data_IF_818905086143
#
_entry.id   IF_818905086143
#
_cell.length_a   1.000
_cell.length_b   1.000
_cell.length_c   1.000
_cell.angle_alpha   90.00
_cell.angle_beta   90.00
_cell.angle_gamma   90.00
#
_symmetry.space_group_name_H-M   'P 1'
#
loop_
_entity.id
_entity.type
_entity.pdbx_description
1 polymer ?
#
# COMPACT_ATOMS: atom_id res chain seq x y z
N UNK A 1 -54.25 -44.41 28.54
CA UNK A 1 -53.74 -44.15 27.65
C UNK A 1 -52.98 -42.59 26.96
N UNK A 2 -52.42 -41.96 28.18
CA UNK A 2 -52.57 -40.45 27.51
C UNK A 2 -51.68 -40.33 26.22
N UNK A 3 -52.11 -39.84 25.56
CA UNK A 3 -51.50 -39.29 23.86
C UNK A 3 -50.74 -38.13 24.36
N UNK A 4 -49.24 -38.23 24.55
CA UNK A 4 -48.81 -36.52 24.19
C UNK A 4 -48.55 -36.42 22.80
N UNK A 5 -48.74 -35.15 22.55
CA UNK A 5 -48.93 -34.78 21.24
C UNK A 5 -47.78 -33.40 21.60
N UNK A 6 -46.68 -33.89 20.95
CA UNK A 6 -45.64 -32.70 20.85
C UNK A 6 -45.06 -31.98 19.92
N UNK A 7 -45.49 -30.82 20.18
CA UNK A 7 -45.59 -29.70 19.51
C UNK A 7 -43.94 -29.62 19.41
N UNK A 8 -44.07 -29.39 17.59
CA UNK A 8 -42.83 -29.41 17.31
C UNK A 8 -42.54 -27.59 16.92
N UNK A 9 -41.84 -27.12 17.83
CA UNK A 9 -41.55 -25.29 17.67
C UNK A 9 -40.26 -25.42 16.31
N UNK A 10 -40.64 -24.90 14.78
CA UNK A 10 -39.81 -24.72 14.43
C UNK A 10 -39.17 -23.17 14.39
N UNK A 11 -37.85 -23.29 15.23
CA UNK A 11 -37.38 -21.93 15.52
C UNK A 11 -36.87 -21.06 14.06
N UNK A 12 -37.30 -20.69 13.58
CA UNK A 12 -37.12 -19.77 12.29
C UNK A 12 -36.37 -18.92 12.63
N UNK A 13 -34.53 -19.18 12.92
CA UNK A 13 -33.46 -18.17 13.01
C UNK A 13 -33.30 -16.94 12.13
N UNK A 14 -34.04 -15.88 12.45
CA UNK A 14 -33.97 -15.18 11.47
C UNK A 14 -32.69 -14.20 11.61
N UNK A 15 -31.71 -14.42 10.81
CA UNK A 15 -30.15 -13.96 11.13
C UNK A 15 -30.69 -12.73 9.91
N UNK A 16 -30.58 -12.29 10.84
CA UNK A 16 -30.71 -10.48 10.01
C UNK A 16 -29.10 -10.66 9.87
N UNK A 17 -28.63 -10.63 8.33
CA UNK A 17 -27.56 -10.17 7.87
C UNK A 17 -27.66 -8.70 7.30
N UNK A 18 -26.92 -7.93 8.39
CA UNK A 18 -26.98 -6.53 8.09
C UNK A 18 -26.32 -6.01 6.53
N UNK A 19 -27.19 -6.36 5.63
CA UNK A 19 -26.04 -5.92 4.25
C UNK A 19 -26.51 -4.11 4.06
N UNK A 20 -25.55 -3.66 3.78
CA UNK A 20 -25.22 -1.95 3.49
C UNK A 20 -25.46 -2.06 1.98
N UNK A 21 -26.47 -1.23 1.15
CA UNK A 21 -26.84 -1.51 0.19
C UNK A 21 -26.47 0.43 -0.56
N UNK A 22 -25.85 0.55 -2.05
CA UNK A 22 -25.69 2.24 -2.32
C UNK A 22 -25.56 1.95 -3.53
N UNK A 23 -26.65 3.00 -4.03
CA UNK A 23 -26.34 3.14 -5.42
C UNK A 23 -25.22 4.04 -5.55
N UNK A 24 -24.34 3.81 -6.80
CA UNK A 24 -23.49 4.53 -7.26
C UNK A 24 -23.74 4.70 -9.05
N UNK A 25 -23.62 6.50 -9.54
CA UNK A 25 -23.80 6.77 -10.69
C UNK A 25 -22.88 7.36 -10.95
N UNK A 26 -21.86 7.05 -12.00
CA UNK A 26 -20.92 7.11 -12.58
C UNK A 26 -20.82 8.54 -13.82
N UNK A 27 -20.12 9.53 -12.82
CA UNK A 27 -20.08 11.22 -13.77
C UNK A 27 -19.28 10.42 -14.96
N UNK A 28 -19.45 10.50 -16.41
CA UNK A 28 -18.47 10.45 -17.02
C UNK A 28 -17.88 11.46 -17.84
N UNK A 29 -18.27 12.66 -17.24
CA UNK A 29 -18.50 14.46 -17.94
C UNK A 29 -17.78 14.82 -16.30
N UNK A 30 -16.89 15.75 -16.61
CA UNK A 30 -16.12 17.02 -15.94
C UNK A 30 -14.63 16.78 -15.45
N UNK A 31 -13.71 17.09 -15.63
CA UNK A 31 -12.81 17.61 -14.78
C UNK A 31 -12.80 18.51 -13.40
N UNK A 32 -11.92 18.67 -12.61
CA UNK A 32 -11.87 19.93 -12.07
C UNK A 32 -10.97 20.40 -12.50
N UNK A 33 -11.10 21.56 -12.65
CA UNK A 33 -10.30 22.89 -13.31
C UNK A 33 -8.90 22.43 -13.32
N UNK A 34 -8.07 22.23 -12.87
CA UNK A 34 -6.64 22.37 -12.27
C UNK A 34 -5.83 21.45 -12.82
N UNK A 35 -6.11 20.22 -13.79
CA UNK A 35 -5.40 19.52 -14.05
C UNK A 35 -4.06 20.29 -15.27
N UNK A 36 -3.47 20.99 -15.22
CA UNK A 36 -2.60 21.27 -16.53
C UNK A 36 -2.03 20.02 -17.09
N UNK A 37 -2.35 19.73 -18.04
CA UNK A 37 -1.63 18.76 -19.21
C UNK A 37 -0.49 19.84 -19.38
N UNK A 38 0.36 18.47 -19.61
CA UNK A 38 1.78 18.79 -20.70
C UNK A 38 1.18 18.09 -21.91
N UNK A 39 0.92 18.61 -22.78
CA UNK A 39 0.48 18.16 -24.08
C UNK A 39 2.01 18.30 -25.07
N UNK A 40 2.59 17.22 -25.50
CA UNK A 40 3.01 17.03 -26.71
C UNK A 40 3.03 15.55 -27.67
N UNK A 41 2.25 15.79 -28.74
CA UNK A 41 1.71 14.85 -29.76
C UNK A 41 0.18 14.38 -29.71
N UNK A 42 -0.06 15.21 -30.69
CA UNK A 42 -1.80 14.78 -31.10
C UNK A 42 -1.93 13.26 -31.17
N UNK A 43 -3.02 13.26 -30.67
CA UNK A 43 -3.59 11.50 -30.72
C UNK A 43 -4.46 11.62 -30.02
N UNK A 44 -5.94 11.37 -30.68
CA UNK A 44 -7.46 11.44 -30.53
C UNK A 44 -8.07 11.65 -29.22
N UNK A 45 -9.49 12.43 -29.80
CA UNK A 45 -10.07 12.77 -28.38
C UNK A 45 -10.81 12.29 -27.69
N UNK A 46 -9.56 12.25 -26.40
CA UNK A 46 -9.64 11.38 -25.31
C UNK A 46 -10.64 11.76 -24.50
N UNK A 47 -11.75 10.65 -24.17
CA UNK A 47 -12.51 10.86 -23.43
C UNK A 47 -12.19 11.41 -21.96
N UNK A 48 -12.56 12.84 -21.43
CA UNK A 48 -11.72 13.24 -20.18
C UNK A 48 -12.27 13.11 -19.22
N UNK A 49 -11.83 11.71 -17.97
CA UNK A 49 -12.41 11.50 -17.12
C UNK A 49 -11.80 12.12 -15.59
N UNK A 50 -12.73 12.18 -14.54
CA UNK A 50 -12.36 12.71 -13.79
C UNK A 50 -11.63 11.50 -12.46
N UNK A 51 -11.08 12.35 -11.38
CA UNK A 51 -10.29 11.56 -10.55
C UNK A 51 -10.77 10.27 -10.13
N UNK A 52 -11.91 9.72 -10.24
CA UNK A 52 -12.11 8.21 -10.47
C UNK A 52 -11.92 7.19 -11.56
N UNK A 53 -11.53 8.12 -12.96
CA UNK A 53 -11.53 6.57 -13.65
C UNK A 53 -9.85 6.90 -14.22
N UNK A 54 -9.27 5.48 -14.25
CA UNK A 54 -7.73 5.50 -14.92
C UNK A 54 -8.23 4.93 -15.88
N UNK A 55 -8.12 5.27 -17.06
CA UNK A 55 -9.08 4.86 -18.44
C UNK A 55 -8.03 4.13 -19.10
N UNK A 56 -6.69 4.63 -18.74
CA UNK A 56 -5.59 3.41 -19.66
C UNK A 56 -5.18 1.88 -18.59
N UNK A 57 -6.25 1.73 -17.59
CA UNK A 57 -6.87 0.78 -16.66
C UNK A 57 -8.05 -0.26 -17.03
N UNK A 58 -8.88 0.52 -17.06
CA UNK A 58 -10.18 0.33 -17.95
C UNK A 58 -10.72 0.29 -15.97
N UNK A 59 -10.49 0.91 -15.57
CA UNK A 59 -10.38 0.90 -13.64
C UNK A 59 -11.33 2.03 -13.16
N UNK A 60 -12.42 2.15 -12.75
CA UNK A 60 -13.37 3.23 -11.76
C UNK A 60 -12.87 2.66 -10.47
N UNK A 61 -13.18 4.17 -9.74
CA UNK A 61 -12.63 3.97 -7.71
C UNK A 61 -13.69 4.36 -7.37
N UNK A 62 -14.26 4.32 -6.17
CA UNK A 62 -15.36 4.84 -5.73
C UNK A 62 -14.82 4.92 -4.16
N UNK A 63 -14.82 6.23 -3.25
CA UNK A 63 -14.59 5.82 -1.77
C UNK A 63 -15.38 6.58 -1.32
N UNK A 64 -16.09 6.33 -0.03
CA UNK A 64 -16.51 6.44 0.65
C UNK A 64 -16.20 6.02 2.61
N UNK A 65 -16.88 7.20 3.15
CA UNK A 65 -16.52 6.97 4.67
C UNK A 65 -17.66 5.65 5.17
N UNK A 66 -16.60 5.10 5.74
CA UNK A 66 -17.68 4.10 6.63
C UNK A 66 -17.77 3.82 8.04
N UNK A 67 -18.85 2.80 8.97
CA UNK A 67 -18.97 2.61 9.83
C UNK A 67 -18.25 1.35 10.45
N UNK A 68 -17.97 0.25 9.67
CA UNK A 68 -16.93 -0.70 9.88
C UNK A 68 -16.28 -1.03 8.26
N UNK A 69 -15.28 -2.51 8.38
CA UNK A 69 -14.47 -2.69 7.24
C UNK A 69 -15.57 -3.68 6.85
N UNK A 70 -15.61 -3.41 5.37
CA UNK A 70 -16.00 -4.15 4.36
C UNK A 70 -15.71 -5.46 4.25
N UNK A 71 -16.59 -6.93 4.01
CA UNK A 71 -16.09 -7.93 3.60
C UNK A 71 -15.59 -8.17 2.53
N UNK A 72 -14.61 -8.02 2.11
CA UNK A 72 -14.04 -8.56 0.21
C UNK A 72 -15.23 -9.61 -0.34
N UNK A 73 -15.40 -10.20 0.64
CA UNK A 73 -16.45 -11.82 -0.16
C UNK A 73 -17.40 -11.42 -0.52
N UNK A 74 -18.49 -10.50 0.71
CA UNK A 74 -19.68 -10.01 0.17
C UNK A 74 -19.96 -9.58 -0.12
N UNK A 75 -19.63 -8.79 -1.29
CA UNK A 75 -19.65 -7.40 -1.94
C UNK A 75 -20.35 -8.31 -3.36
N UNK A 76 -21.84 -7.82 -4.23
CA UNK A 76 -22.52 -8.10 -4.73
C UNK A 76 -22.98 -6.73 -5.44
N UNK A 77 -22.76 -6.81 -7.13
CA UNK A 77 -23.57 -5.56 -7.67
C UNK A 77 -24.46 -6.18 -8.40
N UNK A 78 -25.64 -5.01 -8.30
CA UNK A 78 -26.91 -5.40 -8.71
C UNK A 78 -27.31 -4.14 -9.46
N UNK A 79 -28.51 -4.24 -10.10
CA UNK A 79 -29.24 -3.01 -10.93
C UNK A 79 -28.12 -2.53 -11.74
N UNK A 80 -27.41 -3.14 -12.31
CA UNK A 80 -26.38 -2.23 -13.34
C UNK A 80 -27.34 -2.03 -14.57
N UNK A 81 -26.76 -0.80 -14.58
CA UNK A 81 -27.33 0.31 -16.40
C UNK A 81 -25.99 0.11 -17.33
N UNK A 82 -26.31 0.08 -18.32
CA UNK A 82 -25.30 0.13 -19.08
C UNK A 82 -25.76 0.94 -20.55
N UNK A 83 -24.67 1.59 -21.21
CA UNK A 83 -24.99 2.67 -21.96
C UNK A 83 -23.85 2.45 -23.50
N UNK A 84 -23.93 1.71 -24.46
CA UNK A 84 -23.43 1.76 -25.67
C UNK A 84 -22.46 2.81 -26.03
N UNK A 85 -21.02 2.69 -26.07
CA UNK A 85 -20.07 3.34 -25.84
C UNK A 85 -19.17 3.18 -27.31
N UNK A 86 -19.24 4.28 -28.32
CA UNK A 86 -18.30 3.60 -29.45
C UNK A 86 -16.84 3.41 -29.97
N UNK A 87 -16.65 3.28 -30.59
CA UNK A 87 -14.96 2.42 -30.72
C UNK A 87 -13.82 3.97 -30.98
N UNK A 88 -14.63 4.90 -31.46
CA UNK A 88 -13.79 6.15 -31.17
C UNK A 88 -13.72 6.78 -29.53
N UNK A 89 -14.71 6.55 -28.68
CA UNK A 89 -14.46 7.06 -27.55
C UNK A 89 -13.40 6.08 -26.88
N UNK A 90 -12.95 4.99 -27.18
CA UNK A 90 -12.00 3.92 -26.13
C UNK A 90 -10.91 3.82 -27.54
N UNK A 91 -10.86 4.49 -28.61
CA UNK A 91 -9.84 4.70 -29.02
C UNK A 91 -8.16 5.07 -27.80
N UNK A 92 -7.30 3.76 -28.29
CA UNK A 92 -6.23 3.63 -27.37
C UNK A 92 -6.32 2.55 -26.39
N UNK A 93 -7.37 2.38 -25.83
CA UNK A 93 -7.40 1.43 -24.61
C UNK A 93 -6.77 -0.04 -26.00
N UNK A 94 -5.91 -0.85 -24.78
CA UNK A 94 -5.96 -2.05 -25.20
C UNK A 94 -7.40 -2.97 -24.97
N UNK A 95 -7.09 -4.16 -26.18
CA UNK A 95 -8.57 -5.07 -25.88
C UNK A 95 -8.20 -5.84 -24.93
N UNK A 96 -6.86 -6.07 -24.54
CA UNK A 96 -6.77 -6.87 -23.02
C UNK A 96 -7.42 -6.58 -22.12
N UNK A 97 -7.21 -4.91 -21.80
CA UNK A 97 -8.16 -4.49 -20.53
C UNK A 97 -10.00 -4.62 -20.54
N UNK A 98 -10.53 -4.74 -22.21
CA UNK A 98 -11.85 -4.29 -22.29
C UNK A 98 -12.28 -6.20 -21.62
N UNK A 99 -12.66 -6.90 -20.83
CA UNK A 99 -13.15 -7.54 -20.25
C UNK A 99 -14.82 -8.25 -20.43
N UNK A 100 -15.17 -9.40 -21.06
CA UNK A 100 -16.06 -9.79 -21.29
C UNK A 100 -17.17 -9.56 -19.73
N UNK A 101 -16.74 -9.17 -18.92
CA UNK A 101 -18.14 -8.91 -17.64
C UNK A 101 -17.51 -8.04 -16.89
N UNK A 102 -17.78 -7.08 -15.69
CA UNK A 102 -17.56 -6.54 -15.21
C UNK A 102 -16.56 -7.40 -14.15
N UNK A 103 -15.24 -6.77 -13.80
CA UNK A 103 -15.14 -6.92 -12.75
C UNK A 103 -15.04 -6.29 -11.52
N UNK A 104 -14.89 -6.55 -10.41
CA UNK A 104 -15.33 -5.50 -9.09
C UNK A 104 -14.58 -6.44 -8.03
N UNK A 105 -13.95 -5.56 -6.65
CA UNK A 105 -13.66 -5.64 -6.02
C UNK A 105 -13.91 -4.15 -4.59
N UNK A 106 -13.87 -5.04 -3.41
CA UNK A 106 -13.87 -3.77 -2.55
C UNK A 106 -13.27 -4.02 -1.24
N UNK A 107 -12.39 -3.12 -0.67
CA UNK A 107 -11.31 -2.97 0.64
C UNK A 107 -11.87 -1.75 1.28
N UNK A 108 -11.16 -1.88 2.70
CA UNK A 108 -11.40 -0.67 3.65
C UNK A 108 -10.08 -0.64 4.39
N UNK A 109 -9.73 0.47 4.17
CA UNK A 109 -8.81 0.95 4.65
C UNK A 109 -9.18 1.84 6.15
N UNK A 110 -8.40 1.95 7.37
CA UNK A 110 -8.27 3.12 8.46
C UNK A 110 -7.01 3.75 8.07
N UNK A 111 -7.97 5.30 8.41
CA UNK A 111 -6.81 6.43 8.50
C UNK A 111 -7.06 7.51 9.36
N UNK A 112 -6.74 8.16 10.30
CA UNK A 112 -6.69 9.29 11.29
C UNK A 112 -8.26 9.01 11.90
N UNK A 113 -7.97 7.27 12.21
CA UNK A 113 -9.34 6.99 13.15
C UNK A 113 -11.12 7.02 11.91
N UNK A 114 -10.47 7.52 11.37
CA UNK A 114 -11.49 7.32 9.96
C UNK A 114 -11.57 5.94 9.14
N UNK A 115 -12.92 5.39 9.11
CA UNK A 115 -12.84 4.20 7.85
C UNK A 115 -13.14 4.83 6.43
N UNK A 116 -12.46 4.38 5.67
CA UNK A 116 -12.47 4.44 4.09
C UNK A 116 -12.83 3.17 3.71
N UNK A 117 -13.49 2.93 2.71
CA UNK A 117 -14.06 2.00 1.97
C UNK A 117 -14.25 2.25 0.73
N UNK A 118 -13.51 1.63 -0.07
CA UNK A 118 -13.20 1.30 -1.66
C UNK A 118 -13.29 0.45 -2.46
N UNK A 119 -14.40 1.11 -3.65
CA UNK A 119 -14.87 -0.18 -4.93
C UNK A 119 -13.94 0.30 -5.91
N UNK A 120 -13.30 -0.97 -6.41
CA UNK A 120 -12.83 -0.86 -7.77
C UNK A 120 -13.73 -1.38 -8.66
N UNK A 121 -13.86 -1.01 -9.84
CA UNK A 121 -14.87 -1.68 -10.77
C UNK A 121 -14.24 -1.78 -12.23
N UNK A 122 -14.32 -2.36 -13.25
CA UNK A 122 -13.88 -2.31 -14.76
C UNK A 122 -15.22 -1.28 -15.37
N UNK A 123 -15.01 -0.21 -15.60
CA UNK A 123 -16.55 0.54 -16.23
C UNK A 123 -16.75 0.22 -17.53
N UNK A 124 -15.83 -0.59 -18.60
CA UNK A 124 -16.26 -0.59 -19.65
C UNK A 124 -16.36 -2.05 -20.03
N UNK A 125 -16.52 -2.85 -20.25
CA UNK A 125 -16.98 -4.22 -21.21
C UNK A 125 -17.31 -4.76 -22.97
N UNK A 126 -16.73 -5.53 -23.31
CA UNK A 126 -16.77 -6.02 -24.60
C UNK A 126 -17.76 -7.40 -25.02
N UNK A 127 -18.97 -6.98 -25.01
CA UNK A 127 -19.66 -8.03 -25.00
C UNK A 127 -19.47 -8.68 -27.03
N UNK A 128 -19.20 -9.59 -26.98
CA UNK A 128 -19.22 -9.85 -28.57
C UNK A 128 -18.95 -9.16 -29.82
N UNK A 129 -18.29 -8.10 -29.41
CA UNK A 129 -17.67 -6.93 -30.32
C UNK A 129 -18.70 -5.59 -30.09
N UNK A 130 -19.63 -5.61 -29.20
CA UNK A 130 -20.44 -4.59 -28.45
C UNK A 130 -19.71 -4.06 -27.65
N UNK A 131 -19.16 -2.75 -27.18
CA UNK A 131 -18.98 -2.01 -25.95
C UNK A 131 -19.88 -1.58 -25.86
N UNK A 132 -19.93 -1.95 -24.10
CA UNK A 132 -20.88 -0.95 -23.47
C UNK A 132 -20.15 -0.28 -22.23
N UNK A 133 -20.42 0.82 -21.72
CA UNK A 133 -19.94 1.73 -20.19
C UNK A 133 -21.04 1.38 -19.33
N UNK A 134 -20.67 1.21 -17.84
CA UNK A 134 -21.65 1.31 -16.89
C UNK A 134 -21.95 3.03 -16.45
N UNK A 135 -23.49 2.77 -16.08
CA UNK A 135 -23.73 4.07 -15.72
C UNK A 135 -24.12 4.26 -14.21
N UNK A 136 -24.56 3.10 -14.30
CA UNK A 136 -24.82 3.12 -12.59
C UNK A 136 -24.92 1.80 -11.90
N UNK A 137 -24.99 1.04 -11.03
CA UNK A 137 -25.38 -0.11 -10.23
C UNK A 137 -25.62 0.25 -8.97
N UNK A 138 -26.03 -0.72 -7.85
CA UNK A 138 -25.93 -0.90 -6.84
C UNK A 138 -25.32 -1.66 -6.64
N UNK A 139 -24.22 -1.48 -5.33
CA UNK A 139 -23.21 -2.48 -4.37
C UNK A 139 -24.35 -2.96 -3.04
N UNK A 140 -24.03 -3.81 -2.98
CA UNK A 140 -24.52 -4.34 -1.42
C UNK A 140 -23.17 -5.41 -0.86
N UNK A 141 -22.98 -5.23 0.55
CA UNK A 141 -21.74 -5.58 1.04
C UNK A 141 -22.07 -6.11 2.63
N UNK A 142 -21.11 -6.77 3.18
CA UNK A 142 -21.46 -7.09 4.81
C UNK A 142 -20.32 -6.91 5.87
N UNK A 143 -20.41 -6.50 6.86
CA UNK A 143 -19.20 -5.90 8.00
C UNK A 143 -18.38 -7.42 7.94
N UNK A 144 -17.04 -7.14 7.73
CA UNK A 144 -16.19 -8.39 8.44
C UNK A 144 -16.42 -8.15 10.04
N UNK A 145 -16.30 -9.06 10.29
CA UNK A 145 -16.73 -9.93 11.72
C UNK A 145 -15.09 -9.28 12.64
N UNK A 146 -14.15 -9.25 12.04
CA UNK A 146 -12.80 -9.06 13.45
C UNK A 146 -11.60 -8.30 12.26
N UNK A 147 -11.66 -7.34 12.80
CA UNK A 147 -10.30 -6.86 11.94
C UNK A 147 -8.74 -7.66 12.80
N UNK A 148 -8.07 -7.83 11.91
CA UNK A 148 -6.66 -8.45 12.47
C UNK A 148 -6.22 -6.96 11.90
N UNK A 149 -6.50 -6.29 14.03
CA UNK A 149 -5.43 -5.32 13.89
C UNK A 149 -4.36 -5.50 13.56
N UNK A 150 -3.27 -5.61 12.37
CA UNK A 150 -1.67 -5.73 12.37
C UNK A 150 -1.07 -4.63 13.35
N UNK A 151 -1.10 -5.12 14.75
CA UNK A 151 -0.76 -3.85 16.20
C UNK A 151 0.75 -4.40 15.55
N UNK A 152 1.68 -3.01 14.75
CA UNK A 152 2.59 -2.82 14.79
C UNK A 152 2.62 -2.33 16.20
N UNK A 153 3.78 -2.92 16.74
CA UNK A 153 4.15 -2.60 18.33
C UNK A 153 4.44 -1.06 18.41
N UNK A 154 4.08 -0.83 19.59
CA UNK A 154 4.59 0.91 19.50
C UNK A 154 6.24 0.41 20.26
N UNK A 155 6.93 0.67 19.69
CA UNK A 155 8.28 0.49 20.14
C UNK A 155 8.95 1.99 19.89
N UNK A 156 10.17 2.43 20.77
CA UNK A 156 10.56 3.62 21.25
C UNK A 156 12.10 3.33 19.56
N UNK A 157 12.20 4.33 18.79
CA UNK A 157 13.39 4.41 17.74
C UNK A 157 14.65 4.41 18.93
N UNK A 158 15.32 3.27 17.88
CA UNK A 158 16.49 3.21 18.22
C UNK A 158 17.27 4.53 18.52
N UNK A 159 17.06 5.58 17.66
CA UNK A 159 17.71 7.17 17.96
C UNK A 159 16.79 7.58 18.90
N UNK A 160 16.04 7.27 19.79
CA UNK A 160 15.58 7.86 20.90
C UNK A 160 16.47 8.35 22.08
N UNK A 161 17.18 7.35 22.20
CA UNK A 161 18.51 6.93 23.15
C UNK A 161 19.71 7.05 22.59
N UNK A 162 21.01 7.23 23.02
CA UNK A 162 22.53 7.12 22.83
C UNK A 162 23.08 8.33 22.64
N UNK A 163 24.35 8.24 21.53
CA UNK A 163 25.06 9.16 21.03
C UNK A 163 25.07 9.02 19.98
N UNK A 164 24.85 9.66 19.27
CA UNK A 164 24.53 9.85 17.56
C UNK A 164 25.70 10.13 16.92
N UNK A 165 26.13 9.52 15.92
CA UNK A 165 27.27 10.13 14.78
C UNK A 165 26.89 10.03 13.97
N UNK A 166 26.90 10.54 12.53
CA UNK A 166 26.53 10.32 11.34
C UNK A 166 27.91 10.72 10.74
N UNK A 167 28.00 9.94 9.57
CA UNK A 167 28.90 9.41 8.63
C UNK A 167 28.13 9.15 7.10
N UNK A 168 28.86 9.40 5.94
CA UNK A 168 28.14 9.46 4.26
C UNK A 168 29.08 7.65 3.78
N UNK A 169 28.56 6.99 2.86
CA UNK A 169 29.20 6.06 2.38
C UNK A 169 29.28 6.36 0.48
N UNK A 170 30.01 6.49 0.29
CA UNK A 170 30.82 6.89 -1.28
C UNK A 170 30.61 6.13 -2.24
N UNK A 171 30.91 4.85 -1.76
CA UNK A 171 31.12 3.42 -2.46
C UNK A 171 30.62 2.14 -1.87
N UNK A 172 29.88 1.25 -2.66
CA UNK A 172 29.20 0.08 -1.70
C UNK A 172 30.58 -0.41 -1.69
N UNK A 173 30.84 -1.54 -0.79
CA UNK A 173 31.87 -2.36 -0.15
C UNK A 173 32.06 -2.29 1.42
N UNK A 174 33.25 -3.54 1.24
CA UNK A 174 34.06 -3.30 2.80
C UNK A 174 34.20 -1.90 3.51
N UNK A 175 34.39 -1.06 4.40
CA UNK A 175 35.15 -0.22 5.05
C UNK A 175 35.18 -0.62 5.98
N UNK A 176 36.65 0.49 6.34
CA UNK A 176 37.47 0.59 7.54
C UNK A 176 37.01 1.59 8.46
N UNK A 177 36.37 1.59 9.70
CA UNK A 177 36.28 2.84 10.11
C UNK A 177 37.87 2.41 11.59
N UNK A 178 38.41 3.70 11.46
CA UNK A 178 39.63 3.71 12.57
C UNK A 178 39.38 4.70 13.73
N UNK A 179 40.33 4.85 14.77
CA UNK A 179 40.19 6.01 15.38
C UNK A 179 40.18 7.05 15.37
N UNK A 180 41.10 7.78 14.22
CA UNK A 180 41.27 9.05 13.66
C UNK A 180 39.77 9.38 12.79
N UNK A 181 39.29 8.38 11.96
CA UNK A 181 37.87 8.71 11.58
C UNK A 181 36.80 8.84 12.65
N UNK A 182 36.70 8.49 13.90
CA UNK A 182 35.89 8.29 14.80
C UNK A 182 36.25 9.70 15.53
N UNK A 183 37.84 9.78 16.00
CA UNK A 183 37.33 11.25 16.31
C UNK A 183 37.40 12.44 15.55
N UNK A 184 37.21 12.17 14.53
CA UNK A 184 37.05 13.63 13.47
C UNK A 184 35.70 13.38 13.09
N UNK A 185 34.49 12.16 13.71
CA UNK A 185 32.82 12.23 13.97
C UNK A 185 32.32 13.33 15.61
N UNK A 186 33.75 14.13 15.76
CA UNK A 186 33.83 14.20 17.42
C UNK A 186 33.21 13.12 18.07
N UNK A 187 33.48 11.52 18.19
CA UNK A 187 33.31 10.71 19.43
C UNK A 187 34.56 11.19 19.92
N UNK A 188 34.49 10.35 21.77
CA UNK A 188 35.36 10.54 22.61
C UNK A 188 36.31 8.95 22.60
N UNK A 189 36.89 8.96 22.06
CA UNK A 189 37.73 7.68 22.09
C UNK A 189 38.83 7.31 22.74
N UNK A 190 38.54 8.09 23.48
CA UNK A 190 39.66 8.23 25.02
C UNK A 190 39.14 7.21 25.41
N UNK A 191 37.62 7.41 26.13
CA UNK A 191 36.91 6.80 26.92
C UNK A 191 35.64 5.86 26.33
N UNK A 192 35.85 5.30 24.62
CA UNK A 192 35.11 4.62 24.13
C UNK A 192 35.40 3.37 24.26
N UNK A 193 34.66 2.07 24.94
CA UNK A 193 34.64 0.78 24.92
C UNK A 193 34.12 0.17 23.37
N UNK A 194 35.08 -0.59 22.42
CA UNK A 194 34.73 -0.62 21.18
C UNK A 194 33.47 -1.38 20.74
N UNK A 195 32.81 -2.50 22.28
CA UNK A 195 32.25 -3.57 22.26
C UNK A 195 30.66 -2.75 22.12
N UNK A 196 30.51 -1.54 22.78
CA UNK A 196 29.44 -1.01 22.39
C UNK A 196 29.09 0.14 21.47
N UNK A 197 30.34 0.03 20.26
CA UNK A 197 29.84 0.47 19.01
C UNK A 197 28.91 -0.15 18.33
N UNK A 198 28.08 0.62 17.89
CA UNK A 198 27.09 0.06 16.62
C UNK A 198 27.11 0.91 15.36
N UNK A 199 26.44 0.45 14.11
CA UNK A 199 26.40 0.79 12.93
C UNK A 199 24.81 0.82 12.06
N UNK A 200 24.10 1.85 12.20
CA UNK A 200 22.71 1.95 12.06
C UNK A 200 22.81 2.40 10.83
N UNK A 201 21.57 2.15 9.78
CA UNK A 201 21.43 2.46 8.91
C UNK A 201 20.45 1.77 7.54
N UNK A 202 19.62 2.10 6.69
CA UNK A 202 19.07 1.59 5.71
C UNK A 202 19.73 0.23 4.69
N UNK A 203 21.43 1.29 4.10
CA UNK A 203 22.10 0.96 3.26
C UNK A 203 21.47 2.31 1.70
N UNK A 204 21.95 1.66 0.83
CA UNK A 204 20.92 2.94 -0.47
C UNK A 204 19.84 2.15 -1.32
N UNK A 205 19.43 1.36 -1.01
CA UNK A 205 18.22 0.19 -1.36
C UNK A 205 17.01 1.19 -1.59
N UNK A 206 16.19 1.07 -2.75
CA UNK A 206 14.87 1.68 -2.89
C UNK A 206 13.85 1.12 -2.08
N UNK A 207 13.13 1.78 -1.44
CA UNK A 207 11.91 1.59 -0.69
C UNK A 207 11.21 0.43 -1.77
N UNK A 208 10.53 -0.44 -1.13
CA UNK A 208 9.74 -1.86 -2.03
C UNK A 208 8.27 -0.54 -2.70
N UNK A 209 8.50 -1.46 -4.02
CA UNK A 209 7.03 -0.73 -4.52
C UNK A 209 5.49 -0.69 -3.56
N UNK A 210 5.46 -2.31 -2.79
CA UNK A 210 4.63 -1.97 -2.29
C UNK A 210 4.29 -2.03 -0.91
N UNK A 211 3.88 -1.08 -0.44
CA UNK A 211 3.50 -0.78 1.06
C UNK A 211 3.74 -2.13 2.33
N UNK A 212 3.26 -2.73 1.45
CA UNK A 212 2.80 -4.28 2.19
C UNK A 212 4.15 -5.07 2.22
N UNK A 213 5.51 -4.69 1.48
CA UNK A 213 6.62 -5.25 1.65
C UNK A 213 7.39 -4.27 2.75
N UNK A 214 7.20 -3.74 2.98
CA UNK A 214 7.98 -2.76 3.99
C UNK A 214 7.94 -3.44 5.31
N UNK A 215 8.94 -3.85 5.83
CA UNK A 215 8.73 -4.64 6.93
C UNK A 215 9.82 -3.74 8.25
N UNK A 216 10.50 -2.91 7.68
CA UNK A 216 11.68 -2.24 8.67
C UNK A 216 10.72 -0.96 8.69
N UNK A 217 10.58 -0.73 9.97
CA UNK A 217 9.92 0.98 10.43
C UNK A 217 10.82 1.78 11.35
N UNK A 218 11.97 1.56 11.49
CA UNK A 218 13.05 2.00 12.31
C UNK A 218 14.44 1.41 11.58
N UNK A 219 15.59 2.50 11.84
CA UNK A 219 16.82 1.83 11.48
C UNK A 219 17.36 0.45 11.54
N UNK A 220 17.79 0.08 10.61
CA UNK A 220 18.49 -1.59 11.43
C UNK A 220 19.76 -1.42 11.43
N UNK A 221 20.13 -2.01 12.63
CA UNK A 221 22.04 -2.61 12.73
C UNK A 221 22.48 -3.22 11.70
N UNK A 222 23.58 -2.74 11.71
CA UNK A 222 24.31 -3.17 10.39
C UNK A 222 25.74 -4.31 11.05
N UNK A 223 25.58 -5.06 10.37
CA UNK A 223 26.66 -6.26 10.97
C UNK A 223 28.29 -5.72 10.73
N UNK A 224 28.65 -5.30 12.40
CA UNK A 224 30.22 -4.98 12.40
C UNK A 224 31.26 -6.24 12.89
N UNK A 225 32.85 -5.77 12.17
CA UNK A 225 33.17 -6.89 13.02
C UNK A 225 34.69 -5.34 13.66
N UNK A 226 34.67 -5.47 14.92
CA UNK A 226 35.71 -4.78 15.59
C UNK A 226 37.04 -5.94 15.71
N UNK A 227 38.08 -4.95 15.37
CA UNK A 227 39.42 -5.44 15.92
C UNK A 227 39.99 -4.55 16.73
N UNK A 228 40.73 -5.39 17.45
CA UNK A 228 41.23 -4.89 18.82
C UNK A 228 40.68 -4.82 19.60
N UNK A 229 39.47 -4.81 19.93
CA UNK A 229 38.58 -5.22 21.14
C UNK A 229 38.67 -5.71 22.46
N UNK A 230 39.63 -6.18 22.43
CA UNK A 230 40.06 -7.47 23.69
C UNK A 230 39.77 -6.88 24.67
N UNK A 231 40.77 -5.38 24.94
CA UNK A 231 41.16 -4.62 26.72
C UNK A 231 40.17 -3.97 27.11
N UNK A 232 39.00 -3.93 25.92
CA UNK A 232 38.06 -2.65 26.38
C UNK A 232 38.35 -1.51 25.78
N UNK A 233 39.24 -1.10 25.48
CA UNK A 233 39.97 0.31 25.20
C UNK A 233 39.59 0.64 23.10
N UNK A 234 39.85 1.32 22.49
CA UNK A 234 40.28 1.34 21.46
C UNK A 234 41.06 2.45 20.14
N UNK A 235 42.41 1.28 20.48
CA UNK A 235 43.29 1.87 20.47
C UNK A 235 44.17 2.10 19.04
N UNK A 236 45.13 2.70 18.79
CA UNK A 236 45.79 2.90 17.24
C UNK A 236 45.59 2.33 16.31
N UNK A 237 45.83 0.82 16.71
CA UNK A 237 45.74 -0.44 15.64
C UNK A 237 44.22 -0.64 15.60
N UNK A 238 43.14 -0.56 16.51
CA UNK A 238 41.59 -0.73 16.54
C UNK A 238 41.36 -0.49 14.95
N UNK A 239 40.29 -0.82 14.44
CA UNK A 239 39.36 -0.78 13.68
C UNK A 239 37.78 -1.40 13.68
N UNK A 240 36.76 -0.48 12.81
CA UNK A 240 35.36 -1.29 12.66
C UNK A 240 35.72 -1.42 11.12
N UNK A 241 34.95 -3.09 11.06
CA UNK A 241 34.80 -2.95 9.60
C UNK A 241 33.47 -3.22 9.20
N UNK A 242 32.70 -3.04 8.27
CA UNK A 242 31.24 -3.10 8.20
C UNK A 242 31.13 -2.85 6.48
N UNK A 243 30.21 -4.27 5.89
CA UNK A 243 29.85 -3.90 4.73
C UNK A 243 28.61 -2.50 4.46
N UNK A 244 28.95 -1.57 3.75
CA UNK A 244 28.30 -0.49 3.33
C UNK A 244 27.82 -0.21 1.93
N UNK A 245 26.28 -0.07 1.77
CA UNK A 245 25.57 -0.01 0.52
C UNK A 245 25.28 1.63 0.35
N UNK A 246 25.65 1.85 -0.98
CA UNK A 246 25.70 3.29 -1.31
C UNK A 246 24.46 3.16 -2.81
N UNK A 247 22.94 4.06 -2.88
CA UNK A 247 22.36 4.05 -3.76
C UNK A 247 22.21 3.53 -4.91
N UNK A 248 21.86 2.29 -5.19
CA UNK A 248 22.12 1.66 -6.89
C UNK A 248 20.29 2.17 -7.26
N UNK A 249 21.15 2.95 -8.34
CA UNK A 249 20.30 3.25 -9.87
C UNK A 249 19.80 2.60 -10.53
N UNK A 250 18.37 1.39 -9.80
CA UNK A 250 18.05 0.49 -11.22
C UNK A 250 17.71 1.27 -12.22
N UNK A 251 18.14 1.01 -13.03
CA UNK A 251 17.46 1.59 -15.15
C UNK A 251 17.09 0.47 -15.27
N UNK A 252 15.78 -0.05 -14.76
CA UNK A 252 15.18 -1.00 -15.51
C UNK A 252 13.85 -0.33 -15.66
#
# INVERSE_FOLDING_TARGET
MMKTFSLFIFLFSFCFVFSQTRRVQLNWEETPSNAKSVITGQKASVLKTNLFFILEENKYVDQWVDDGYANPMSIVLSNIVFESISLNDIQGMDSSILPREIRYSISSNLGRDVIYTSLTLTPIINQNGVYRKVISFDVAYTKSASVSTRNTGLTNSVLASGNWYRFKIEKTGVHRLDRNFLNSLGMDVNNLDPRKLKIYGNGGNMLPLLNSENIEFDLPENAIQVIGQEDGSFDSGDSILFYGETQQFSED
#
